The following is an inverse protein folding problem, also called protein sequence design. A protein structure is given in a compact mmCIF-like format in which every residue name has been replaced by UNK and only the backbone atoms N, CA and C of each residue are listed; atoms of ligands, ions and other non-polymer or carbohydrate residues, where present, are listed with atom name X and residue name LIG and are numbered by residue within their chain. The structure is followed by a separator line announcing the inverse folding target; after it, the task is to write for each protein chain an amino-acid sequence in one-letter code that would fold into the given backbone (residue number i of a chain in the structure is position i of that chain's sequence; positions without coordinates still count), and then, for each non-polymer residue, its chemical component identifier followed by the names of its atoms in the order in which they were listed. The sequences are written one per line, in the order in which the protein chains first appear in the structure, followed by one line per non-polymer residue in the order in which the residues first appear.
data_IF_424982977959
#
_entry.id   IF_424982977959
#
_cell.length_a   1.000
_cell.length_b   1.000
_cell.length_c   1.000
_cell.angle_alpha   90.00
_cell.angle_beta   90.00
_cell.angle_gamma   90.00
#
_symmetry.space_group_name_H-M   'P 1'
#
loop_
_entity.id
_entity.type
_entity.pdbx_description
1 polymer ?
#
# COMPACT_ATOMS: atom_id res chain seq x y z
N UNK A 1 6.92 13.35 -6.21
CA UNK A 1 7.02 11.99 -6.32
C UNK A 1 6.19 11.40 -7.94
N UNK A 2 7.00 10.79 -9.15
CA UNK A 2 7.52 10.38 -10.06
C UNK A 2 7.65 8.58 -10.09
N UNK A 3 7.17 8.12 -11.41
CA UNK A 3 7.42 6.51 -11.38
C UNK A 3 9.16 7.00 -12.50
N UNK A 4 9.72 5.77 -12.63
CA UNK A 4 11.27 6.12 -12.81
C UNK A 4 10.67 6.36 -14.49
N UNK A 5 9.87 5.47 -15.40
CA UNK A 5 9.63 6.07 -16.72
C UNK A 5 9.56 7.79 -17.03
N UNK A 6 8.69 8.29 -16.05
CA UNK A 6 8.83 9.66 -15.95
C UNK A 6 9.63 10.55 -15.55
N UNK A 7 10.53 10.26 -14.58
CA UNK A 7 11.13 10.98 -13.81
C UNK A 7 12.95 11.18 -14.97
N UNK A 8 13.16 10.40 -15.56
CA UNK A 8 14.40 10.17 -16.27
C UNK A 8 15.05 11.20 -17.32
N UNK A 9 14.12 12.13 -17.40
CA UNK A 9 14.32 13.49 -18.33
C UNK A 9 15.35 14.47 -17.30
N UNK A 10 15.48 14.55 -16.44
CA UNK A 10 16.08 15.65 -15.24
C UNK A 10 17.05 15.31 -14.52
N UNK A 11 18.13 16.37 -14.04
CA UNK A 11 18.62 15.96 -12.91
C UNK A 11 18.48 16.55 -11.55
N UNK A 12 18.14 15.53 -10.84
CA UNK A 12 18.04 16.56 -9.29
C UNK A 12 18.88 16.26 -8.17
N UNK A 13 18.91 17.48 -7.64
CA UNK A 13 20.01 17.33 -6.38
C UNK A 13 19.97 16.07 -5.35
N UNK A 14 18.95 15.73 -5.18
CA UNK A 14 18.35 14.78 -4.35
C UNK A 14 17.52 13.55 -5.00
N UNK A 15 17.47 12.25 -4.86
CA UNK A 15 16.77 11.20 -5.52
C UNK A 15 16.86 10.09 -4.92
N UNK A 16 15.82 9.72 -4.40
CA UNK A 16 15.23 8.60 -3.33
C UNK A 16 14.71 7.34 -4.43
N UNK A 17 15.18 6.32 -4.58
CA UNK A 17 14.19 5.02 -5.22
C UNK A 17 14.17 4.35 -4.11
N UNK A 18 12.77 3.83 -3.91
CA UNK A 18 12.42 3.47 -3.11
C UNK A 18 11.81 2.11 -4.12
N UNK A 19 11.57 0.81 -2.94
CA UNK A 19 10.89 -0.29 -3.14
C UNK A 19 11.88 -1.41 -4.02
N UNK A 20 13.29 -1.31 -3.43
CA UNK A 20 14.22 -1.84 -3.98
C UNK A 20 14.02 -2.90 -3.59
N UNK A 21 13.22 -3.75 -3.38
CA UNK A 21 13.06 -5.53 -3.40
C UNK A 21 13.30 -6.45 -4.14
N UNK A 22 13.91 -7.65 -3.83
CA UNK A 22 13.78 -8.71 -4.97
C UNK A 22 12.59 -8.96 -5.64
N UNK A 23 12.88 -8.93 -6.62
CA UNK A 23 11.82 -9.37 -7.72
C UNK A 23 10.91 -8.17 -7.73
N UNK A 24 10.85 -7.02 -7.27
CA UNK A 24 9.88 -5.89 -7.60
C UNK A 24 10.35 -4.91 -8.29
N UNK A 25 11.98 -4.05 -7.88
CA UNK A 25 12.27 -3.56 -8.54
C UNK A 25 14.49 -3.87 -8.80
N UNK A 26 14.81 -4.18 -9.62
CA UNK A 26 14.45 -4.39 -11.27
C UNK A 26 13.13 -5.56 -11.06
N UNK A 27 11.91 -5.64 -12.00
CA UNK A 27 11.22 -6.64 -11.76
C UNK A 27 12.05 -8.15 -12.71
N UNK A 28 12.00 -9.11 -11.70
CA UNK A 28 12.18 -10.21 -12.65
C UNK A 28 11.50 -10.52 -13.78
N UNK A 29 11.78 -10.92 -14.88
CA UNK A 29 10.77 -11.53 -16.13
C UNK A 29 11.35 -12.89 -16.23
N UNK A 30 9.98 -13.71 -15.81
CA UNK A 30 9.89 -14.97 -16.66
C UNK A 30 9.45 -15.30 -17.49
N UNK A 31 10.19 -16.34 -18.75
CA UNK A 31 9.66 -16.64 -20.13
C UNK A 31 8.43 -17.39 -20.06
N UNK A 32 7.37 -16.80 -19.18
CA UNK A 32 6.30 -17.12 -19.10
C UNK A 32 5.84 -16.83 -20.41
N UNK A 33 4.89 -17.55 -20.61
CA UNK A 33 3.46 -17.37 -22.14
C UNK A 33 3.84 -19.03 -22.93
N UNK A 34 2.53 -18.89 -23.51
CA UNK A 34 2.69 -20.27 -24.74
C UNK A 34 4.02 -20.31 -26.16
N UNK A 35 4.45 -19.00 -26.08
CA UNK A 35 5.49 -18.76 -26.83
C UNK A 35 6.92 -18.27 -26.40
N UNK A 36 7.94 -19.44 -26.11
CA UNK A 36 8.86 -18.60 -25.92
C UNK A 36 9.66 -17.63 -26.76
N UNK A 37 10.63 -16.92 -25.73
CA UNK A 37 11.88 -15.89 -26.32
C UNK A 37 12.34 -16.61 -27.75
N UNK A 38 12.74 -17.96 -27.64
CA UNK A 38 13.71 -18.00 -28.70
C UNK A 38 12.33 -18.25 -29.90
N UNK A 39 11.24 -18.90 -29.53
CA UNK A 39 10.32 -19.33 -30.46
C UNK A 39 9.58 -17.76 -31.19
N UNK A 40 9.69 -16.45 -30.07
CA UNK A 40 9.61 -15.24 -31.02
C UNK A 40 10.69 -15.06 -31.72
N UNK A 41 11.82 -15.52 -31.61
CA UNK A 41 13.20 -15.26 -32.51
C UNK A 41 12.95 -15.91 -33.64
N UNK A 42 12.25 -16.94 -33.80
CA UNK A 42 12.56 -17.49 -34.83
C UNK A 42 10.99 -17.14 -35.91
N UNK A 43 9.75 -16.68 -35.54
CA UNK A 43 8.45 -16.03 -35.54
C UNK A 43 8.96 -14.57 -36.39
N UNK A 44 9.74 -13.96 -35.68
CA UNK A 44 10.42 -12.41 -36.15
C UNK A 44 11.29 -12.82 -37.25
N UNK A 45 12.00 -13.40 -37.27
CA UNK A 45 12.95 -14.36 -38.14
C UNK A 45 12.11 -14.98 -40.07
N UNK A 46 11.11 -14.90 -39.36
CA UNK A 46 10.16 -15.78 -40.63
C UNK A 46 9.43 -14.34 -41.14
N UNK A 47 9.40 -13.03 -40.14
CA UNK A 47 8.34 -11.53 -40.74
C UNK A 47 7.01 -11.91 -39.57
N UNK A 48 6.83 -12.14 -38.88
CA UNK A 48 6.14 -12.36 -37.77
C UNK A 48 6.31 -11.74 -36.68
N UNK A 49 5.55 -10.02 -36.31
CA UNK A 49 6.48 -9.40 -35.19
C UNK A 49 5.46 -9.83 -33.53
N UNK A 50 5.66 -10.23 -32.95
CA UNK A 50 5.08 -10.46 -31.84
C UNK A 50 5.43 -9.50 -30.79
N UNK A 51 4.49 -9.27 -29.80
CA UNK A 51 4.85 -8.52 -28.38
C UNK A 51 6.50 -8.47 -27.90
N UNK A 52 7.36 -7.90 -27.15
CA UNK A 52 8.48 -8.00 -26.57
C UNK A 52 8.10 -9.59 -25.46
N UNK A 53 9.65 -10.31 -25.84
CA UNK A 53 9.78 -11.36 -25.04
C UNK A 53 10.24 -11.01 -23.67
N UNK A 54 10.67 -11.74 -22.90
CA UNK A 54 11.43 -11.40 -21.19
C UNK A 54 12.79 -10.98 -21.38
N UNK A 55 13.73 -11.39 -22.35
CA UNK A 55 14.89 -10.67 -22.43
C UNK A 55 14.92 -9.42 -22.57
N UNK A 56 13.92 -8.93 -23.60
CA UNK A 56 14.12 -7.37 -23.96
C UNK A 56 13.53 -6.46 -22.79
N UNK A 57 12.48 -6.81 -22.01
CA UNK A 57 11.88 -6.39 -20.79
C UNK A 57 12.93 -6.17 -19.57
N UNK A 58 13.47 -7.55 -19.43
CA UNK A 58 14.34 -7.75 -18.28
C UNK A 58 15.79 -6.73 -18.63
N UNK A 59 16.27 -6.18 -19.91
CA UNK A 59 17.14 -5.03 -20.36
C UNK A 59 16.34 -3.73 -20.06
N UNK A 60 15.19 -3.88 -19.89
CA UNK A 60 14.87 -1.81 -19.88
C UNK A 60 14.35 -2.03 -18.92
N UNK A 61 14.27 -3.16 -18.01
CA UNK A 61 14.35 -2.85 -16.45
C UNK A 61 15.66 -2.85 -15.74
N UNK A 62 16.43 -3.15 -16.37
CA UNK A 62 18.07 -2.79 -15.51
C UNK A 62 17.93 -1.34 -16.40
N UNK A 63 18.03 -1.01 -17.69
CA UNK A 63 18.32 0.08 -18.08
C UNK A 63 17.19 1.40 -16.98
N UNK A 64 16.07 1.23 -17.12
CA UNK A 64 15.69 2.18 -16.03
C UNK A 64 15.81 2.08 -14.37
N UNK A 65 16.44 0.93 -13.51
CA UNK A 65 17.47 1.08 -12.94
C UNK A 65 18.38 1.67 -13.06
N UNK A 66 19.29 1.84 -13.72
CA UNK A 66 20.79 2.51 -14.24
C UNK A 66 20.00 3.94 -14.00
N UNK A 67 19.08 4.77 -14.55
CA UNK A 67 18.39 5.51 -14.61
C UNK A 67 18.50 6.43 -13.95
N UNK A 68 17.47 5.34 -12.88
CA UNK A 68 16.97 6.02 -11.44
C UNK A 68 18.76 6.13 -10.83
N UNK A 69 19.81 5.53 -11.09
CA UNK A 69 20.39 5.29 -10.04
C UNK A 69 21.73 6.50 -10.20
N UNK A 70 21.71 7.21 -11.60
CA UNK A 70 22.30 8.12 -12.37
C UNK A 70 21.29 9.86 -12.32
N UNK A 71 20.20 9.66 -12.02
CA UNK A 71 19.86 11.04 -11.75
C UNK A 71 20.37 11.71 -10.90
N UNK A 72 20.70 11.47 -9.99
CA UNK A 72 21.01 12.42 -8.67
C UNK A 72 22.70 13.33 -9.02
N UNK A 73 22.63 14.47 -8.60
CA UNK A 73 23.71 15.23 -8.52
C UNK A 73 24.63 15.63 -7.31
N UNK A 74 23.36 15.51 -5.84
CA UNK A 74 24.51 15.32 -4.68
C UNK A 74 24.03 14.13 -4.13
N UNK A 75 22.98 13.80 -4.31
CA UNK A 75 22.96 12.64 -3.04
C UNK A 75 21.72 11.92 -3.71
N UNK A 76 21.92 10.06 -3.47
CA UNK A 76 21.03 9.20 -3.67
C UNK A 76 20.33 8.59 -2.23
N UNK A 77 19.53 8.21 -1.86
CA UNK A 77 19.06 7.29 -1.09
C UNK A 77 18.13 6.29 -1.61
N UNK A 78 18.57 5.04 -1.66
CA UNK A 78 17.94 3.74 -2.08
C UNK A 78 17.28 3.34 -0.43
N UNK A 79 16.23 2.81 -0.86
CA UNK A 79 15.56 2.19 0.22
C UNK A 79 14.38 1.16 0.05
N UNK A 80 14.36 -0.21 0.63
CA UNK A 80 13.72 -1.19 0.67
C UNK A 80 12.76 -1.76 2.01
N UNK A 81 11.53 -2.07 1.68
CA UNK A 81 10.88 -3.04 3.05
C UNK A 81 11.74 -4.45 3.27
N UNK A 82 11.88 -4.39 4.47
CA UNK A 82 12.34 -5.53 5.32
C UNK A 82 11.17 -6.54 5.37
N UNK A 83 10.02 -6.50 5.44
CA UNK A 83 8.47 -6.90 5.76
C UNK A 83 7.31 -6.84 4.58
N UNK A 84 6.85 -7.28 4.63
CA UNK A 84 5.38 -7.65 3.85
C UNK A 84 4.52 -6.59 4.78
N UNK A 85 3.23 -6.50 4.36
CA UNK A 85 2.04 -6.24 5.40
C UNK A 85 1.61 -7.23 6.19
N UNK A 86 1.46 -9.01 5.79
CA UNK A 86 1.35 -9.74 5.82
C UNK A 86 2.43 -10.38 7.16
N UNK A 87 3.39 -9.70 7.35
CA UNK A 87 4.47 -9.92 8.33
C UNK A 87 5.59 -10.65 7.62
N UNK A 88 5.69 -11.76 6.41
CA UNK A 88 6.76 -11.85 5.45
C UNK A 88 8.23 -11.09 5.28
N UNK A 89 9.20 -12.14 5.77
CA UNK A 89 10.92 -11.12 5.37
C UNK A 89 10.52 -10.93 4.07
N UNK A 90 11.20 -10.07 3.57
CA UNK A 90 11.74 -9.54 2.26
C UNK A 90 12.94 -8.89 2.20
N UNK A 91 13.27 -9.54 1.08
CA UNK A 91 14.86 -9.63 0.85
C UNK A 91 14.99 -8.03 -0.05
N UNK A 92 16.11 -7.50 0.19
CA UNK A 92 16.56 -6.09 -0.64
C UNK A 92 17.36 -7.00 -1.60
N UNK A 93 17.03 -5.90 -2.60
CA UNK A 93 17.49 -6.47 -4.95
C UNK A 93 18.62 -6.62 -4.35
N UNK A 94 19.32 -7.93 -5.48
CA UNK A 94 20.66 -7.65 -6.02
C UNK A 94 21.67 -6.84 -6.05
N UNK A 95 20.82 -5.66 -6.46
CA UNK A 95 21.55 -4.47 -6.68
C UNK A 95 21.82 -4.13 -5.49
N UNK A 96 21.12 -3.61 -4.24
CA UNK A 96 21.50 -3.21 -3.18
C UNK A 96 22.74 -3.76 -2.61
N UNK A 97 22.80 -5.48 -2.50
CA UNK A 97 23.36 -6.20 -2.07
C UNK A 97 25.14 -5.89 -2.59
N UNK A 98 24.82 -5.84 -4.02
CA UNK A 98 26.23 -5.64 -4.58
C UNK A 98 26.92 -4.29 -4.33
N UNK A 99 26.09 -2.87 -4.39
CA UNK A 99 26.23 -1.47 -3.97
C UNK A 99 27.18 -1.79 -2.99
N UNK A 100 26.71 -2.30 -1.88
CA UNK A 100 27.05 -2.02 -0.81
C UNK A 100 27.93 -3.51 0.12
N UNK A 101 28.72 -4.51 -0.69
CA UNK A 101 29.42 -5.25 -0.93
C UNK A 101 30.61 -4.95 -2.04
N UNK A 102 30.27 -3.56 -2.68
CA UNK A 102 31.79 -2.71 -3.58
C UNK A 102 31.83 -1.24 -2.53
N UNK A 103 31.28 -1.08 -1.20
CA UNK A 103 31.85 -0.23 -0.73
C UNK A 103 30.97 1.56 -1.71
N UNK A 104 30.00 1.42 -2.12
CA UNK A 104 29.54 1.95 -2.75
C UNK A 104 28.10 2.87 -2.07
N UNK A 105 27.49 2.33 -0.91
CA UNK A 105 26.56 2.69 0.13
C UNK A 105 26.95 2.28 1.22
N UNK A 106 26.34 3.32 2.28
CA UNK A 106 26.55 2.57 3.92
C UNK A 106 25.67 1.11 3.93
N UNK A 107 26.07 0.77 5.09
CA UNK A 107 24.95 -0.05 5.53
C UNK A 107 23.40 0.74 6.00
N UNK A 108 22.72 -0.45 5.55
CA UNK A 108 21.00 -0.24 5.75
C UNK A 108 21.28 0.18 6.90
N UNK A 109 20.11 1.39 6.84
CA UNK A 109 19.81 1.93 8.42
C UNK A 109 18.56 1.49 8.02
N UNK A 110 17.86 0.24 9.73
CA UNK A 110 16.35 -0.15 9.91
C UNK A 110 15.77 1.22 10.45
N UNK A 111 14.68 1.33 10.21
CA UNK A 111 13.77 2.35 10.60
C UNK A 111 12.64 1.22 11.01
N UNK A 112 12.27 1.42 12.13
CA UNK A 112 11.01 0.71 12.74
C UNK A 112 9.57 0.87 12.29
N UNK A 113 9.13 0.31 12.20
CA UNK A 113 7.57 0.50 11.87
C UNK A 113 6.91 1.56 12.99
N UNK A 114 7.29 0.96 14.21
CA UNK A 114 6.84 1.57 15.45
C UNK A 114 8.35 2.62 16.42
N UNK A 115 8.25 3.93 16.92
CA UNK A 115 9.31 4.42 17.08
C UNK A 115 9.43 3.99 18.68
N UNK A 116 10.91 3.26 18.63
CA UNK A 116 11.06 3.03 19.74
C UNK A 116 11.04 4.42 21.10
N UNK A 117 10.83 4.37 22.73
CA UNK A 117 11.35 5.09 23.64
C UNK A 117 12.49 6.29 23.45
N UNK A 118 13.15 5.55 23.15
CA UNK A 118 14.90 6.23 23.33
C UNK A 118 14.93 6.76 22.07
N UNK A 119 14.31 7.05 21.11
CA UNK A 119 14.49 7.65 19.68
C UNK A 119 13.23 8.56 19.02
N UNK A 120 12.53 8.85 20.31
CA UNK A 120 10.80 9.55 20.12
C UNK A 120 11.50 11.13 19.51
N UNK A 121 12.67 12.01 19.64
CA UNK A 121 13.06 12.89 19.99
C UNK A 121 13.55 13.40 18.52
N UNK A 122 13.96 11.98 17.50
CA UNK A 122 14.71 12.49 16.11
C UNK A 122 13.22 12.29 15.60
N UNK A 123 12.20 11.95 15.87
CA UNK A 123 10.68 12.15 14.77
C UNK A 123 10.21 13.38 15.33
N UNK A 124 10.37 13.83 16.23
CA UNK A 124 10.07 15.44 16.70
C UNK A 124 10.65 16.36 16.09
N UNK A 125 10.48 16.94 14.52
CA UNK A 125 10.90 17.76 13.92
C UNK A 125 10.38 18.64 13.10
N UNK A 126 9.19 18.14 12.39
CA UNK A 126 7.80 18.89 11.47
C UNK A 126 6.80 18.61 12.19
N UNK A 127 5.98 19.80 12.50
CA UNK A 127 5.28 19.90 13.43
C UNK A 127 3.88 18.77 13.09
N UNK A 128 3.63 18.86 11.53
CA UNK A 128 2.12 18.17 11.06
C UNK A 128 2.63 16.65 11.32
N UNK A 129 3.96 16.32 10.95
CA UNK A 129 4.46 14.57 11.39
C UNK A 129 4.22 14.13 12.42
N UNK A 130 5.00 15.70 13.87
CA UNK A 130 4.71 15.26 15.19
C UNK A 130 3.38 15.22 15.28
N UNK A 131 2.40 16.30 15.11
CA UNK A 131 1.01 15.76 15.36
C UNK A 131 -0.13 14.33 15.18
N UNK A 132 0.64 13.48 13.87
CA UNK A 132 0.63 12.40 13.64
C UNK A 132 0.88 11.17 14.64
N UNK A 133 1.98 11.96 14.70
CA UNK A 133 2.54 10.64 15.85
C UNK A 133 2.12 10.50 17.09
N UNK A 134 1.38 12.04 17.64
CA UNK A 134 1.00 12.39 19.24
C UNK A 134 -0.36 11.60 19.10
N UNK A 135 -1.32 11.15 17.92
CA UNK A 135 -2.04 10.83 17.49
C UNK A 135 -2.26 9.08 18.27
N UNK A 136 -0.88 8.97 17.87
CA UNK A 136 -0.58 7.17 18.01
C UNK A 136 -0.16 6.89 19.50
N UNK A 137 0.53 8.01 19.54
CA UNK A 137 1.15 7.72 21.59
C UNK A 137 -0.45 7.89 22.39
N UNK A 138 -1.24 9.03 21.81
CA UNK A 138 -2.66 9.08 22.91
C UNK A 138 -2.98 7.71 22.74
N UNK A 139 -3.05 7.01 21.81
CA UNK A 139 -3.99 5.42 21.58
C UNK A 139 -3.37 4.60 22.63
N UNK A 140 -2.07 4.76 22.18
CA UNK A 140 -1.26 3.84 22.60
C UNK A 140 -1.86 4.31 24.49
N UNK A 141 -1.65 5.49 25.01
CA UNK A 141 -1.60 5.83 26.30
C UNK A 141 -3.49 5.65 27.13
N UNK A 142 -4.38 5.77 26.15
CA UNK A 142 -5.46 5.13 26.57
C UNK A 142 -5.95 3.69 26.35
N UNK A 143 -4.86 2.92 25.61
CA UNK A 143 -4.47 1.40 25.77
C UNK A 143 -3.96 1.23 27.33
N UNK A 144 -3.65 1.77 28.04
CA UNK A 144 -2.73 1.63 29.23
C UNK A 144 -1.13 1.35 29.03
N UNK A 145 -1.34 2.35 27.98
CA UNK A 145 0.48 1.76 28.18
C UNK A 145 1.02 3.37 28.64
N UNK A 146 2.46 3.35 28.96
CA UNK A 146 3.22 4.64 29.36
C UNK A 146 3.94 5.36 27.82
N UNK A 147 3.66 7.13 28.28
CA UNK A 147 4.17 7.80 27.01
C UNK A 147 4.99 8.69 27.73
N UNK A 148 5.93 9.11 26.37
CA UNK A 148 7.12 9.60 27.37
C UNK A 148 6.54 11.38 27.65
N UNK A 149 6.66 12.28 28.50
CA UNK A 149 6.09 13.65 28.71
C UNK A 149 6.22 14.32 27.80
N UNK A 150 7.57 14.00 26.52
CA UNK A 150 7.70 14.91 25.75
C UNK A 150 6.02 14.84 24.91
N UNK A 151 5.55 14.10 24.65
CA UNK A 151 3.87 13.94 23.97
C UNK A 151 3.45 15.42 24.80
N UNK A 152 3.23 15.93 26.03
CA UNK A 152 2.64 16.53 26.55
C UNK A 152 3.13 18.14 26.36
N UNK A 153 4.54 17.66 26.08
CA UNK A 153 4.87 19.17 25.74
C UNK A 153 4.71 19.42 24.12
N UNK A 154 4.51 18.50 23.41
CA UNK A 154 3.63 18.98 22.22
C UNK A 154 2.46 18.99 22.00
N UNK A 155 1.90 18.12 22.69
CA UNK A 155 0.26 18.57 22.93
C UNK A 155 -0.02 19.97 23.21
N UNK A 156 0.68 20.51 24.35
CA UNK A 156 0.67 22.29 25.11
C UNK A 156 1.19 23.20 24.22
N UNK A 157 2.41 23.17 23.24
CA UNK A 157 2.54 23.54 22.31
C UNK A 157 1.61 23.90 21.15
N UNK A 158 1.45 22.87 20.59
CA UNK A 158 -0.03 22.75 19.96
C UNK A 158 -1.04 23.27 20.19
N UNK A 159 -1.82 23.22 21.02
CA UNK A 159 -2.72 23.78 21.71
C UNK A 159 -2.65 25.30 21.96
N UNK A 160 -1.86 26.10 21.84
CA UNK A 160 -1.32 27.47 22.39
C UNK A 160 -1.23 28.26 21.33
N UNK A 161 -1.05 27.53 19.91
CA UNK A 161 -0.72 27.71 18.51
C UNK A 161 -1.93 27.67 17.72
N UNK A 162 -2.28 29.15 17.29
CA UNK A 162 -3.45 29.61 16.42
C UNK A 162 -3.54 28.40 15.09
N UNK A 163 -1.60 28.19 14.47
CA UNK A 163 -2.21 27.37 13.19
C UNK A 163 -2.48 26.14 13.65
N UNK A 164 -1.72 25.67 15.18
CA UNK A 164 -2.22 23.76 14.90
C UNK A 164 -3.06 23.48 15.61
N UNK A 165 -3.74 24.08 16.48
CA UNK A 165 -4.69 24.08 17.59
C UNK A 165 -6.12 23.37 16.55
N UNK A 166 -6.59 23.48 15.56
CA UNK A 166 -7.88 23.11 14.73
C UNK A 166 -7.38 21.65 14.74
N UNK A 167 -6.30 21.49 14.29
CA UNK A 167 -5.73 20.15 14.36
C UNK A 167 -5.65 19.11 14.94
N UNK A 168 -5.09 19.63 16.36
CA UNK A 168 -5.28 19.06 17.55
C UNK A 168 -6.56 19.00 18.33
N UNK A 169 -7.65 19.35 17.55
CA UNK A 169 -8.87 19.17 17.68
C UNK A 169 -9.14 18.19 16.77
N UNK A 170 -8.83 17.83 15.54
CA UNK A 170 -9.45 16.94 14.51
C UNK A 170 -8.76 15.32 15.28
N UNK A 171 -7.64 15.28 15.65
CA UNK A 171 -6.61 14.23 16.22
C UNK A 171 -7.52 13.56 17.35
N UNK A 172 -7.70 14.88 18.82
CA UNK A 172 -8.60 14.45 19.82
C UNK A 172 -9.78 13.89 19.50
N UNK A 173 -10.54 13.89 17.95
CA UNK A 173 -12.07 13.89 18.02
C UNK A 173 -11.73 12.30 17.56
N UNK A 174 -10.78 11.75 16.59
CA UNK A 174 -10.54 10.69 16.15
C UNK A 174 -9.97 9.07 17.65
N UNK A 175 -9.46 9.75 18.34
CA UNK A 175 -9.09 9.53 20.04
C UNK A 175 -9.87 9.21 20.55
N UNK A 176 -11.39 9.75 20.63
CA UNK A 176 -12.47 9.22 21.74
C UNK A 176 -13.10 8.94 21.20
N UNK A 177 -13.39 8.40 19.66
CA UNK A 177 -13.98 7.69 19.00
C UNK A 177 -13.60 6.03 19.25
N UNK A 178 -14.34 5.48 20.01
CA UNK A 178 -14.70 4.13 20.76
C UNK A 178 -15.42 2.88 20.09
N UNK A 179 -15.72 3.55 19.17
CA UNK A 179 -16.39 2.90 18.17
C UNK A 179 -18.03 2.25 18.53
N UNK A 180 -18.29 2.85 19.84
CA UNK A 180 -19.49 2.44 20.22
C UNK A 180 -20.66 2.34 19.30
N UNK A 181 -21.12 1.12 18.45
CA UNK A 181 -22.58 1.11 17.89
C UNK A 181 -23.61 1.79 18.85
N UNK A 182 -24.15 2.78 18.20
CA UNK A 182 -25.62 3.32 19.17
C UNK A 182 -26.60 2.43 18.54
N UNK A 183 -27.25 2.19 19.68
CA UNK A 183 -28.65 0.66 19.51
C UNK A 183 -29.43 1.21 18.31
N UNK A 184 -29.20 0.62 17.43
CA UNK A 184 -30.44 0.64 16.42
C UNK A 184 -32.07 0.51 16.79
N UNK A 185 -32.53 2.01 16.59
CA UNK A 185 -33.94 2.01 16.91
C UNK A 185 -35.03 0.65 16.18
N UNK A 186 -35.99 0.98 16.70
CA UNK A 186 -37.13 -0.51 16.41
C UNK A 186 -37.36 -0.26 15.55
N UNK A 187 -38.03 1.08 15.10
CA UNK A 187 -38.41 1.67 13.83
C UNK A 187 -37.60 1.17 12.24
N UNK A 188 -36.33 1.40 12.66
CA UNK A 188 -35.04 1.19 11.39
C UNK A 188 -34.77 -0.07 11.33
N UNK A 189 -35.04 -1.01 12.24
CA UNK A 189 -34.63 -2.32 12.41
C UNK A 189 -36.02 -2.81 11.66
N UNK A 190 -37.76 -2.69 12.14
CA UNK A 190 -38.47 -2.76 11.39
C UNK A 190 -38.52 -2.20 9.63
N UNK A 191 -38.82 -1.43 9.37
CA UNK A 191 -38.09 -0.98 7.91
C UNK A 191 -37.02 -1.17 7.39
N UNK A 192 -35.92 -1.51 7.63
CA UNK A 192 -34.55 -2.44 6.79
C UNK A 192 -35.15 -3.86 6.67
N UNK A 193 -35.45 -4.49 7.74
CA UNK A 193 -35.54 -6.39 8.07
C UNK A 193 -36.99 -6.81 7.87
N UNK A 194 -38.04 -6.15 8.32
CA UNK A 194 -39.16 -6.63 8.23
C UNK A 194 -40.02 -6.54 7.10
N UNK A 195 -40.65 -7.36 6.51
CA UNK A 195 -41.55 -7.60 5.32
C UNK A 195 -42.79 -7.64 5.97
N UNK A 196 -43.83 -6.74 5.39
CA UNK A 196 -45.09 -6.37 5.83
C UNK A 196 -45.18 -7.18 7.82
N UNK A 197 -44.32 -7.06 8.23
CA UNK A 197 -44.39 -7.33 9.98
C UNK A 197 -43.71 -8.66 9.83
N UNK A 198 -43.00 -9.01 9.00
CA UNK A 198 -42.21 -10.77 9.07
C UNK A 198 -40.76 -10.79 8.62
N UNK A 199 -40.08 -11.26 9.48
CA UNK A 199 -38.66 -11.05 8.69
C UNK A 199 -38.81 -12.79 7.73
N UNK A 200 -38.35 -12.51 6.60
CA UNK A 200 -37.33 -13.57 5.93
C UNK A 200 -36.28 -13.62 5.50
N UNK A 201 -36.03 -14.99 5.50
CA UNK A 201 -34.54 -15.06 5.56
C UNK A 201 -33.63 -16.43 5.12
N UNK A 202 -33.00 -16.91 4.25
CA UNK A 202 -32.06 -18.11 4.59
C UNK A 202 -31.42 -18.30 5.59
N UNK A 203 -31.07 -19.84 5.65
CA UNK A 203 -30.58 -20.16 7.05
C UNK A 203 -29.12 -19.71 6.74
N UNK A 204 -28.31 -19.29 5.68
CA UNK A 204 -27.24 -18.27 5.61
C UNK A 204 -26.96 -17.11 5.79
N UNK A 205 -28.52 -16.29 5.45
CA UNK A 205 -28.31 -15.24 6.14
C UNK A 205 -28.53 -14.89 7.95
N UNK A 206 -28.97 -15.83 8.27
CA UNK A 206 -28.49 -15.88 10.00
C UNK A 206 -27.14 -16.79 10.12
N UNK A 207 -26.94 -17.56 9.48
CA UNK A 207 -25.45 -17.71 9.67
C UNK A 207 -24.58 -16.63 9.41
N UNK A 208 -24.60 -15.44 8.99
CA UNK A 208 -24.13 -14.72 8.59
C UNK A 208 -24.16 -13.54 9.69
N UNK A 209 -25.36 -13.43 10.39
CA UNK A 209 -25.41 -12.64 11.57
C UNK A 209 -24.85 -13.03 12.89
N UNK A 210 -24.55 -14.70 12.67
CA UNK A 210 -23.75 -14.98 14.14
C UNK A 210 -22.65 -14.97 13.58
N UNK A 211 -21.94 -14.73 12.55
CA UNK A 211 -20.81 -14.76 12.05
C UNK A 211 -20.37 -13.07 12.73
N UNK A 212 -20.58 -11.87 12.26
CA UNK A 212 -20.67 -10.71 12.25
C UNK A 212 -22.07 -9.89 12.18
N UNK A 213 -22.36 -9.45 13.38
CA UNK A 213 -24.01 -8.36 13.07
C UNK A 213 -23.77 -7.44 12.22
N UNK A 214 -22.44 -6.73 12.67
CA UNK A 214 -22.02 -5.77 11.64
C UNK A 214 -22.23 -5.88 9.68
N UNK A 215 -21.36 -6.97 9.58
CA UNK A 215 -21.45 -7.33 8.34
C UNK A 215 -23.19 -7.53 7.73
N UNK A 216 -23.59 -8.46 8.26
CA UNK A 216 -25.23 -8.48 8.29
C UNK A 216 -25.78 -7.33 8.09
N UNK A 217 -25.64 -6.28 8.82
CA UNK A 217 -26.05 -4.91 8.92
C UNK A 217 -26.02 -4.41 7.65
N UNK A 218 -24.43 -4.39 7.07
CA UNK A 218 -24.36 -4.18 6.05
C UNK A 218 -24.97 -4.11 4.56
N UNK A 219 -24.92 -5.54 4.65
CA UNK A 219 -25.00 -6.42 3.15
C UNK A 219 -26.81 -6.65 3.44
N UNK A 220 -27.53 -6.82 4.35
CA UNK A 220 -28.92 -7.05 3.91
C UNK A 220 -29.81 -6.13 4.93
N UNK A 221 -29.00 -4.94 5.56
CA UNK A 221 -29.72 -3.74 6.12
C UNK A 221 -29.44 -2.70 5.12
N UNK A 222 -28.85 -2.25 4.90
CA UNK A 222 -27.93 -1.31 4.00
C UNK A 222 -27.90 -1.66 2.24
N UNK A 223 -27.80 -3.10 2.43
CA UNK A 223 -27.75 -3.40 1.03
C UNK A 223 -26.56 -3.07 0.15
N UNK A 224 -25.37 -2.62 1.05
CA UNK A 224 -24.09 -2.25 0.70
C UNK A 224 -23.73 -3.71 -0.61
N UNK A 225 -22.88 -3.15 -1.91
CA UNK A 225 -22.72 -4.22 -3.10
C UNK A 225 -21.08 -3.27 -2.75
N UNK A 226 -20.20 -4.08 -3.18
CA UNK A 226 -18.53 -4.27 -3.28
C UNK A 226 -18.30 -3.11 -4.61
N UNK A 227 -17.84 -2.25 -4.34
CA UNK A 227 -17.67 -1.40 -6.02
C UNK A 227 -17.09 -2.29 -6.42
N UNK A 228 -17.69 -2.62 -7.93
CA UNK A 228 -17.08 -2.98 -9.21
C UNK A 228 -16.24 -2.12 -9.84
N UNK A 229 -14.70 -2.63 -9.41
CA UNK A 229 -13.48 -2.24 -10.10
C UNK A 229 -13.76 -3.30 -11.69
N UNK A 230 -13.97 -2.47 -12.56
CA UNK A 230 -13.91 -2.54 -13.74
C UNK A 230 -12.12 -3.21 -13.96
N UNK A 231 -11.81 -4.39 -13.99
CA UNK A 231 -10.52 -5.50 -13.82
C UNK A 231 -10.69 -6.18 -15.34
N UNK A 232 -9.71 -6.22 -16.02
CA UNK A 232 -9.80 -7.72 -17.00
C UNK A 232 -9.50 -8.67 -16.56
N UNK A 233 -9.92 -9.19 -15.78
CA UNK A 233 -10.07 -10.99 -15.63
C UNK A 233 -9.33 -12.07 -16.45
N UNK A 234 -9.32 -12.86 -15.73
CA UNK A 234 -9.09 -14.06 -16.31
C UNK A 234 -10.21 -14.62 -17.79
N UNK A 235 -11.82 -14.34 -16.84
CA UNK A 235 -12.52 -14.90 -17.68
C UNK A 235 -12.63 -13.91 -18.88
N UNK A 236 -12.98 -12.61 -18.46
CA UNK A 236 -12.58 -11.30 -19.62
C UNK A 236 -11.94 -11.61 -20.89
N UNK A 237 -10.69 -12.05 -20.58
CA UNK A 237 -9.62 -12.47 -21.37
C UNK A 237 -9.62 -14.00 -22.02
N UNK A 238 -9.96 -14.61 -21.27
CA UNK A 238 -10.55 -15.82 -22.20
C UNK A 238 -11.23 -15.28 -23.32
N UNK A 239 -12.60 -15.09 -22.30
CA UNK A 239 -14.08 -14.36 -23.70
C UNK A 239 -13.57 -13.93 -24.83
N UNK A 240 -13.00 -13.00 -24.49
CA UNK A 240 -11.86 -12.30 -25.69
C UNK A 240 -11.15 -13.13 -26.74
N UNK A 241 -10.23 -13.85 -26.45
CA UNK A 241 -9.21 -14.71 -26.64
C UNK A 241 -10.70 -15.67 -27.77
N UNK A 242 -11.05 -16.59 -27.33
CA UNK A 242 -11.97 -17.71 -28.15
C UNK A 242 -12.98 -16.81 -28.84
N UNK A 243 -13.90 -15.28 -28.77
CA UNK A 243 -14.02 -14.78 -29.83
C UNK A 243 -13.59 -14.80 -30.95
N UNK A 244 -12.07 -14.12 -30.93
CA UNK A 244 -11.26 -13.85 -31.97
C UNK A 244 -10.77 -14.71 -32.17
N UNK A 245 -10.43 -16.10 -32.04
CA UNK A 245 -10.35 -17.76 -32.43
C UNK A 245 -11.36 -17.75 -33.23
N UNK A 246 -12.90 -17.46 -32.82
CA UNK A 246 -13.66 -18.39 -34.20
C UNK A 246 -14.05 -17.66 -34.66
N UNK A 247 -13.41 -16.34 -35.28
CA UNK A 247 -13.21 -15.52 -36.62
C UNK A 247 -12.49 -15.30 -37.45
N UNK A 248 -11.39 -16.80 -37.23
CA UNK A 248 -10.28 -17.15 -38.13
C UNK A 248 -10.70 -18.87 -38.44
#
# INVERSE_FOLDING_TARGET
ITTIERGYSQWWPKVFVMGLNQGVFPQSMGDEGLIKDKERQELADAGITLAEGALPKAFNENFLLYLAMTRASDSLTLSYASSGEDGTGLEPSLVVKRLESLGYVDKAVEIPLSIAPDTELDYVWRPLQSLSLLSERWGALFSGHEVNPLWWGLYNWARESNTYRPRLGEVSRGIRDNNDVPVITKDLVNGLFLSKGYMSGSVTRLERYQQCPFKFYAQYGLKLEPRRVRSFGAPEIGTFLHANLERL
#
